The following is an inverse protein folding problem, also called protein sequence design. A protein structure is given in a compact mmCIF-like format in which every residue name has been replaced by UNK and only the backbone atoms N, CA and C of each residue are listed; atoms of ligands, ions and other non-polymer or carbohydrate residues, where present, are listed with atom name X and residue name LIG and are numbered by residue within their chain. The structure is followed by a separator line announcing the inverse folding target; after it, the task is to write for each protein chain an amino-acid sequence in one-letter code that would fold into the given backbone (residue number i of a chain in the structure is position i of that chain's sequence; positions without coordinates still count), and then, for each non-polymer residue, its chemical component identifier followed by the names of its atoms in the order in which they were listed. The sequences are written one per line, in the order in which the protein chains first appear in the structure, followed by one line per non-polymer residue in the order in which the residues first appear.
data_IF_405546135295
#
_entry.id   IF_405546135295
#
_cell.length_a   1.000
_cell.length_b   1.000
_cell.length_c   1.000
_cell.angle_alpha   90.00
_cell.angle_beta   90.00
_cell.angle_gamma   90.00
#
_symmetry.space_group_name_H-M   'P 1'
#
loop_
_entity.id
_entity.type
_entity.pdbx_description
1 polymer ?
#
# COMPACT_ATOMS: atom_id res chain seq x y z
N UNK A 1 18.25 1.08 -21.53
CA UNK A 1 19.21 1.41 -23.19
C UNK A 1 19.88 2.27 -23.75
N UNK A 2 21.02 2.26 -22.35
CA UNK A 2 22.11 3.71 -22.40
C UNK A 2 22.82 3.55 -23.43
N UNK A 3 22.82 4.68 -24.35
CA UNK A 3 23.28 5.38 -25.30
C UNK A 3 23.08 4.96 -26.88
N UNK A 4 21.92 4.48 -26.72
CA UNK A 4 21.38 3.63 -27.98
C UNK A 4 20.08 5.11 -28.85
N UNK A 5 19.97 4.65 -30.05
CA UNK A 5 18.93 5.20 -30.89
C UNK A 5 17.29 5.09 -30.19
N UNK A 6 17.12 4.10 -29.42
CA UNK A 6 15.77 3.59 -29.01
C UNK A 6 16.12 4.47 -27.83
N UNK A 7 16.63 4.74 -26.83
CA UNK A 7 16.75 5.94 -25.50
C UNK A 7 16.70 7.51 -26.40
N UNK A 8 17.69 7.91 -27.50
CA UNK A 8 16.86 8.87 -27.51
C UNK A 8 15.27 9.02 -28.37
N UNK A 9 15.02 8.40 -29.10
CA UNK A 9 13.44 8.43 -29.10
C UNK A 9 12.57 8.25 -28.26
N UNK A 10 12.77 7.34 -27.08
CA UNK A 10 12.18 7.33 -26.27
C UNK A 10 11.82 8.91 -25.19
N UNK A 11 13.08 9.54 -25.20
CA UNK A 11 13.20 10.50 -24.59
C UNK A 11 12.08 11.72 -25.37
N UNK A 12 12.38 11.85 -27.06
CA UNK A 12 11.72 12.70 -27.49
C UNK A 12 10.49 12.62 -27.53
N UNK A 13 10.14 11.53 -27.60
CA UNK A 13 8.86 11.20 -27.48
C UNK A 13 8.37 11.38 -26.16
N UNK A 14 9.00 11.39 -25.41
CA UNK A 14 8.15 11.92 -23.70
C UNK A 14 8.32 13.16 -23.50
N UNK A 15 9.53 14.09 -24.14
CA UNK A 15 9.41 15.44 -24.09
C UNK A 15 9.04 16.00 -25.24
N UNK A 16 8.06 15.36 -26.15
CA UNK A 16 7.29 16.15 -27.25
C UNK A 16 5.57 15.63 -26.59
N UNK A 17 5.20 15.29 -25.13
CA UNK A 17 3.77 15.35 -24.32
C UNK A 17 4.07 16.70 -23.77
N UNK A 18 2.88 17.33 -24.64
CA UNK A 18 2.06 19.14 -23.86
C UNK A 18 1.58 18.61 -22.57
N UNK A 19 2.23 18.12 -21.68
CA UNK A 19 1.03 17.80 -19.90
C UNK A 19 0.28 19.15 -19.88
N UNK A 20 0.96 20.14 -19.79
CA UNK A 20 0.46 21.70 -19.94
C UNK A 20 -0.79 22.13 -20.79
N UNK A 21 -0.80 21.67 -21.87
CA UNK A 21 -2.12 21.38 -22.56
C UNK A 21 -3.53 20.60 -22.23
N UNK A 22 -2.95 19.74 -21.47
CA UNK A 22 -4.39 18.66 -20.67
C UNK A 22 -4.73 19.42 -18.97
N UNK A 23 -3.60 20.48 -19.06
CA UNK A 23 -4.05 20.59 -17.77
C UNK A 23 -5.80 21.69 -17.38
N UNK A 24 -6.34 21.81 -16.54
CA UNK A 24 -7.21 22.38 -16.54
C UNK A 24 -7.33 23.94 -15.63
N UNK A 25 -8.00 24.50 -15.39
CA UNK A 25 -7.73 25.62 -14.66
C UNK A 25 -7.98 25.33 -12.92
N UNK A 26 -8.49 24.25 -13.09
CA UNK A 26 -8.47 23.93 -11.71
C UNK A 26 -7.10 22.95 -11.03
N UNK A 27 -6.00 23.07 -11.98
CA UNK A 27 -4.71 22.24 -11.47
C UNK A 27 -5.14 20.82 -11.61
N UNK A 28 -5.84 20.55 -12.18
CA UNK A 28 -6.08 18.85 -12.96
C UNK A 28 -5.86 18.43 -14.11
N UNK A 29 -5.07 17.00 -14.28
CA UNK A 29 -4.91 16.41 -15.90
C UNK A 29 -6.51 16.17 -16.08
N UNK A 30 -6.70 16.73 -17.70
CA UNK A 30 -8.11 15.79 -18.32
C UNK A 30 -7.24 14.32 -19.07
N UNK A 31 -8.46 13.63 -19.10
CA UNK A 31 -8.20 12.56 -19.84
C UNK A 31 -7.98 12.86 -21.34
N UNK A 32 -8.51 13.82 -22.25
CA UNK A 32 -8.75 14.82 -23.12
C UNK A 32 -8.63 16.22 -23.56
N UNK A 33 -8.79 16.89 -24.10
CA UNK A 33 -8.22 18.24 -24.29
C UNK A 33 -9.80 18.63 -23.96
N UNK A 34 -10.74 18.21 -24.23
CA UNK A 34 -12.08 18.34 -23.78
C UNK A 34 -12.61 17.28 -22.92
N UNK A 35 -11.81 16.49 -22.25
CA UNK A 35 -12.19 15.39 -21.47
C UNK A 35 -12.68 15.46 -19.87
N UNK A 36 -13.21 14.88 -19.06
CA UNK A 36 -13.30 14.97 -17.84
C UNK A 36 -11.66 15.50 -17.33
N UNK A 37 -12.18 16.37 -16.05
CA UNK A 37 -10.99 15.79 -15.07
C UNK A 37 -10.80 15.03 -14.52
N UNK A 38 -9.69 14.51 -13.62
CA UNK A 38 -8.95 13.63 -13.48
C UNK A 38 -8.96 13.98 -11.59
N UNK A 39 -9.41 13.56 -10.79
CA UNK A 39 -9.50 13.83 -9.47
C UNK A 39 -9.60 12.96 -8.13
N UNK A 40 -8.84 12.52 -7.41
CA UNK A 40 -9.28 11.13 -6.36
C UNK A 40 -8.60 10.11 -7.40
N UNK A 41 -8.17 8.70 -6.16
CA UNK A 41 -7.55 7.72 -6.09
C UNK A 41 -8.27 7.42 -7.16
N UNK A 42 -6.95 7.30 -8.35
CA UNK A 42 -7.84 6.69 -9.91
C UNK A 42 -6.16 6.13 -10.16
N UNK A 43 -6.22 5.52 -11.27
CA UNK A 43 -5.24 4.90 -12.50
C UNK A 43 -4.67 6.13 -12.77
N UNK A 44 -4.76 7.38 -12.94
CA UNK A 44 -3.69 8.54 -13.44
C UNK A 44 -3.04 9.37 -12.82
N UNK A 45 -2.66 8.11 -11.53
CA UNK A 45 -1.69 8.81 -10.24
C UNK A 45 -0.71 8.55 -11.82
N UNK A 46 -0.34 7.74 -12.27
CA UNK A 46 0.96 7.38 -13.02
C UNK A 46 1.01 8.54 -13.91
N UNK A 47 0.12 9.49 -14.54
CA UNK A 47 0.27 10.22 -15.65
C UNK A 47 0.78 11.56 -15.12
N UNK A 48 0.13 11.62 -13.40
CA UNK A 48 0.68 13.00 -12.92
C UNK A 48 2.07 12.89 -12.23
N UNK A 49 2.56 11.38 -12.08
CA UNK A 49 4.09 11.87 -11.56
C UNK A 49 5.03 12.09 -13.02
N UNK A 50 4.09 11.62 -14.30
CA UNK A 50 5.01 12.19 -15.21
C UNK A 50 4.88 13.33 -16.12
N UNK A 51 3.92 13.56 -15.64
CA UNK A 51 3.46 15.05 -16.16
C UNK A 51 4.18 16.25 -15.21
N UNK A 52 4.95 16.12 -14.07
CA UNK A 52 5.35 16.85 -12.91
C UNK A 52 7.03 16.46 -12.99
N UNK A 53 7.44 15.31 -13.90
CA UNK A 53 8.31 15.11 -13.70
C UNK A 53 8.82 15.60 -15.37
N UNK A 54 7.99 16.26 -16.40
CA UNK A 54 8.68 16.44 -17.73
C UNK A 54 9.17 17.87 -17.75
N UNK A 55 10.47 17.84 -18.32
CA UNK A 55 11.48 18.82 -18.67
C UNK A 55 10.89 20.23 -19.71
N UNK A 56 9.74 19.92 -20.19
CA UNK A 56 9.33 20.68 -21.03
C UNK A 56 8.06 20.90 -21.38
N UNK A 57 7.20 20.07 -20.73
CA UNK A 57 5.44 21.04 -20.60
C UNK A 57 5.16 20.12 -18.79
N UNK A 58 6.08 20.73 -18.07
CA UNK A 58 5.63 20.47 -16.69
C UNK A 58 3.88 20.72 -16.23
N UNK A 59 3.80 20.52 -15.44
CA UNK A 59 2.34 20.80 -14.50
C UNK A 59 3.10 21.28 -13.41
N UNK A 60 2.32 22.08 -12.27
CA UNK A 60 2.93 22.75 -10.91
C UNK A 60 2.50 21.71 -10.18
N UNK A 61 3.62 21.57 -9.18
CA UNK A 61 3.27 20.52 -7.83
C UNK A 61 1.99 21.12 -7.37
N UNK A 62 1.07 21.78 -6.89
CA UNK A 62 0.31 22.14 -6.79
C UNK A 62 -1.16 21.59 -7.21
N UNK A 63 -0.93 20.71 -8.38
CA UNK A 63 -1.53 19.94 -9.69
C UNK A 63 -1.65 18.21 -8.43
N UNK A 64 -0.72 18.02 -7.91
CA UNK A 64 -1.00 17.26 -6.88
C UNK A 64 -1.94 16.76 -5.74
N UNK A 65 -1.72 17.94 -5.44
CA UNK A 65 -2.37 18.35 -4.16
C UNK A 65 -3.88 18.36 -4.67
N UNK A 66 -3.99 18.78 -5.77
CA UNK A 66 -5.69 19.45 -6.29
C UNK A 66 -6.16 18.39 -6.77
N UNK A 67 -5.10 17.14 -7.08
CA UNK A 67 -6.02 15.59 -6.98
C UNK A 67 -6.11 15.04 -6.07
N UNK A 68 -5.11 15.04 -5.00
CA UNK A 68 -4.96 14.75 -4.05
C UNK A 68 -6.15 14.90 -2.87
N UNK A 69 -7.05 16.37 -2.66
CA UNK A 69 -7.96 17.02 -2.28
C UNK A 69 -9.39 15.72 -2.47
N UNK A 70 -9.24 15.50 -3.64
CA UNK A 70 -10.49 14.16 -3.62
C UNK A 70 -10.10 12.90 -3.56
N UNK A 71 -9.28 12.32 -2.69
CA UNK A 71 -9.12 11.22 -1.91
C UNK A 71 -10.29 10.78 -0.65
N UNK A 72 -11.01 9.85 -1.38
CA UNK A 72 -11.63 9.42 -0.40
C UNK A 72 -11.51 7.68 0.21
N UNK A 73 -12.15 7.97 1.32
CA UNK A 73 -11.83 6.82 2.09
C UNK A 73 -13.26 5.66 2.00
N UNK A 74 -12.53 5.00 1.90
CA UNK A 74 -14.02 3.31 1.68
C UNK A 74 -13.83 2.63 2.61
N UNK A 75 -14.68 1.52 2.91
CA UNK A 75 -14.74 0.40 3.75
C UNK A 75 -15.29 -0.79 3.87
N UNK A 76 -14.79 -1.89 3.67
CA UNK A 76 -15.27 -3.12 3.21
C UNK A 76 -14.87 -3.95 3.90
N UNK A 77 -15.60 -4.95 5.00
CA UNK A 77 -15.68 -5.77 5.91
C UNK A 77 -14.18 -5.47 7.18
N UNK A 78 -14.15 -4.12 7.34
CA UNK A 78 -13.45 -3.31 8.15
C UNK A 78 -11.70 -2.99 7.40
N UNK A 79 -11.58 -3.31 6.08
CA UNK A 79 -10.72 -3.07 5.68
C UNK A 79 -11.07 -1.25 4.87
N UNK A 80 -10.76 -0.66 5.12
CA UNK A 80 -10.12 0.41 5.04
C UNK A 80 -9.55 0.80 3.65
N UNK A 81 -9.52 1.89 2.65
CA UNK A 81 -8.94 1.76 1.58
C UNK A 81 -9.09 3.29 0.63
N UNK A 82 -8.28 4.20 0.22
CA UNK A 82 -8.98 5.07 -0.81
C UNK A 82 -9.55 4.59 -2.27
N UNK A 83 -10.84 4.91 -2.44
CA UNK A 83 -11.15 4.86 -3.75
C UNK A 83 -11.54 6.03 -4.41
N UNK A 84 -11.70 5.31 -5.81
CA UNK A 84 -12.27 6.73 -6.65
C UNK A 84 -13.74 7.29 -6.47
N UNK A 85 -14.10 8.85 -6.65
CA UNK A 85 -15.18 9.32 -6.16
C UNK A 85 -16.02 9.14 -6.51
N UNK A 86 -16.73 8.24 -6.17
CA UNK A 86 -18.23 7.83 -6.86
C UNK A 86 -18.38 6.25 -7.27
N UNK A 87 -19.34 5.59 -6.96
CA UNK A 87 -19.16 4.02 -6.71
C UNK A 87 -18.77 3.32 -7.58
N UNK A 88 -17.65 2.18 -7.24
CA UNK A 88 -17.40 1.08 -7.56
C UNK A 88 -16.05 0.84 -6.36
N UNK A 89 -16.00 0.88 -5.26
CA UNK A 89 -14.98 0.77 -4.83
C UNK A 89 -13.85 -0.44 -4.91
N UNK A 90 -14.33 -1.05 -5.84
CA UNK A 90 -13.41 -2.45 -5.91
C UNK A 90 -12.66 -2.81 -7.19
N UNK A 91 -12.95 -1.83 -7.72
CA UNK A 91 -12.11 -2.64 -9.15
C UNK A 91 -10.66 -2.34 -9.35
N UNK A 92 -9.51 -3.55 -9.75
CA UNK A 92 -8.40 -3.83 -9.24
C UNK A 92 -7.36 -2.86 -10.33
N UNK A 93 -8.07 -2.58 -11.12
CA UNK A 93 -7.27 -1.74 -11.89
C UNK A 93 -6.77 -0.39 -11.60
N UNK A 94 -7.27 0.17 -10.73
CA UNK A 94 -7.14 1.22 -10.13
C UNK A 94 -6.01 1.47 -8.92
N UNK A 95 -5.53 -0.04 -8.74
CA UNK A 95 -4.59 0.26 -7.40
C UNK A 95 -3.28 -1.11 -8.45
N UNK A 96 -3.51 -1.15 -9.17
CA UNK A 96 -2.21 -2.16 -10.06
C UNK A 96 -1.69 -1.22 -10.99
N UNK A 97 -2.58 -0.22 -12.09
CA UNK A 97 -2.21 0.08 -13.00
C UNK A 97 -0.83 1.02 -13.11
N UNK A 98 -0.89 2.17 -12.10
CA UNK A 98 0.45 2.60 -11.13
C UNK A 98 1.11 2.03 -10.89
N UNK A 99 1.24 0.84 -10.51
CA UNK A 99 1.72 0.05 -9.53
C UNK A 99 2.71 -0.94 -10.31
N UNK A 100 2.38 -1.10 -11.66
CA UNK A 100 2.50 -1.64 -12.83
C UNK A 100 4.35 -1.19 -13.46
N UNK A 101 4.51 -0.31 -12.85
CA UNK A 101 5.13 0.80 -13.10
C UNK A 101 6.21 1.52 -12.36
N UNK A 102 5.15 2.36 -11.30
CA UNK A 102 5.91 2.87 -10.02
C UNK A 102 6.34 1.70 -8.78
N UNK A 103 7.35 1.56 -8.26
CA UNK A 103 7.50 0.93 -7.17
C UNK A 103 7.24 1.75 -5.20
N UNK A 104 6.15 1.55 -5.22
CA UNK A 104 5.43 2.19 -3.86
C UNK A 104 6.21 1.96 -2.59
N UNK A 105 6.68 0.84 -2.56
CA UNK A 105 7.15 0.13 -1.56
C UNK A 105 8.21 0.88 -1.43
N UNK A 106 7.94 0.98 0.38
CA UNK A 106 8.46 1.81 1.09
C UNK A 106 9.02 3.45 0.85
N UNK A 107 7.61 3.93 0.13
CA UNK A 107 7.27 5.52 -0.45
C UNK A 107 5.57 5.55 -0.36
N UNK A 108 6.07 6.91 0.18
CA UNK A 108 4.79 7.58 0.51
C UNK A 108 4.77 9.22 0.73
N UNK A 109 3.61 9.81 0.45
CA UNK A 109 3.79 11.34 0.45
C UNK A 109 3.07 11.57 1.60
N UNK A 110 2.26 12.69 1.21
CA UNK A 110 1.31 13.48 2.78
C UNK A 110 0.37 12.91 2.75
N UNK A 111 -0.47 12.58 1.34
CA UNK A 111 -1.67 11.94 1.60
C UNK A 111 -1.77 10.28 1.33
N UNK A 112 -0.96 9.41 0.76
CA UNK A 112 -1.34 8.23 0.88
C UNK A 112 0.22 7.44 1.30
N UNK A 113 -0.09 5.83 1.82
CA UNK A 113 0.98 5.44 1.65
C UNK A 113 0.01 4.53 0.59
N UNK A 114 0.77 4.11 -1.21
CA UNK A 114 0.16 3.83 -1.58
C UNK A 114 0.54 2.76 -2.05
N UNK A 115 1.12 1.98 -2.17
CA UNK A 115 1.62 0.42 -1.72
C UNK A 115 0.99 -0.15 -1.25
N UNK A 116 0.46 -0.02 0.39
CA UNK A 116 -0.49 -0.54 1.56
C UNK A 116 -1.84 0.00 1.23
N UNK A 117 -2.07 1.01 0.25
CA UNK A 117 -3.59 1.21 0.29
C UNK A 117 -4.32 0.24 -0.97
N UNK A 118 -3.14 0.05 -1.68
CA UNK A 118 -3.16 -1.45 -2.92
C UNK A 118 -3.39 -2.36 -2.02
N UNK A 119 -2.63 -3.41 -1.23
CA UNK A 119 -3.00 -4.03 -0.38
C UNK A 119 -4.39 -4.03 -0.20
N UNK A 120 -4.90 -3.21 0.96
CA UNK A 120 -5.87 -2.90 1.23
C UNK A 120 -6.58 -3.28 0.42
N UNK A 121 -6.90 -2.18 -0.24
CA UNK A 121 -8.19 -2.36 -1.80
C UNK A 121 -8.19 -3.83 -2.45
N UNK A 122 -7.05 -4.52 -2.62
CA UNK A 122 -6.99 -5.57 -3.56
C UNK A 122 -7.45 -6.97 -2.07
N UNK A 123 -7.71 -6.69 -1.52
CA UNK A 123 -8.05 -7.62 -0.30
C UNK A 123 -9.40 -6.68 0.25
N UNK A 124 -9.76 -5.92 0.15
CA UNK A 124 -11.30 -5.47 -0.24
C UNK A 124 -11.94 -6.23 -1.46
N UNK A 125 -11.27 -5.52 -2.63
CA UNK A 125 -11.91 -6.62 -3.80
C UNK A 125 -12.26 -8.29 -3.68
N UNK A 126 -11.50 -8.96 -2.95
CA UNK A 126 -11.34 -10.09 -3.02
C UNK A 126 -12.13 -10.35 -1.96
N UNK A 127 -12.68 -9.76 -0.81
CA UNK A 127 -13.77 -10.14 0.31
C UNK A 127 -15.24 -9.86 -0.49
N UNK A 128 -15.19 -8.66 -0.93
CA UNK A 128 -16.26 -8.48 -1.84
C UNK A 128 -16.74 -9.70 -3.00
N UNK A 129 -15.86 -10.08 -3.57
CA UNK A 129 -16.48 -11.02 -4.71
C UNK A 129 -16.34 -12.34 -3.68
N UNK A 130 -15.56 -12.71 -3.18
CA UNK A 130 -16.33 -13.96 -2.43
C UNK A 130 -17.33 -13.78 -1.59
N UNK A 131 -17.75 -12.65 -0.83
CA UNK A 131 -19.05 -12.49 -0.20
C UNK A 131 -19.97 -12.67 -0.77
N UNK A 132 -20.25 -11.92 -2.22
CA UNK A 132 -21.35 -11.98 -3.19
C UNK A 132 -21.64 -13.16 -3.67
N UNK A 133 -20.40 -13.88 -4.22
CA UNK A 133 -20.59 -15.11 -4.73
C UNK A 133 -21.23 -16.04 -3.24
N UNK A 134 -20.84 -16.13 -2.69
CA UNK A 134 -21.82 -16.91 -1.42
C UNK A 134 -22.86 -16.55 -1.26
N UNK A 135 -23.20 -15.62 -0.86
CA UNK A 135 -24.77 -14.62 -1.07
C UNK A 135 -25.62 -14.95 -2.58
N UNK A 136 -24.79 -15.31 -3.60
CA UNK A 136 -26.09 -15.57 -4.97
C UNK A 136 -25.27 -17.14 -4.88
N UNK A 137 -24.66 -17.91 -4.21
CA UNK A 137 -24.98 -19.39 -4.48
C UNK A 137 -23.62 -19.33 -5.41
N UNK A 138 -22.83 -18.98 -6.14
CA UNK A 138 -21.78 -18.54 -7.25
C UNK A 138 -20.44 -19.53 -6.68
N UNK A 139 -20.06 -19.94 -7.99
CA UNK A 139 -18.11 -20.17 -7.84
C UNK A 139 -17.86 -19.41 -6.53
N UNK A 140 -16.50 -19.70 -5.81
CA UNK A 140 -15.76 -18.26 -4.90
C UNK A 140 -14.58 -18.64 -5.66
N UNK A 141 -14.59 -17.42 -6.86
CA UNK A 141 -14.11 -17.02 -7.56
C UNK A 141 -13.81 -15.23 -6.98
N UNK A 142 -13.00 -14.19 -7.00
CA UNK A 142 -12.31 -13.35 -6.95
C UNK A 142 -11.71 -12.60 -7.89
N UNK A 143 -11.51 -11.46 -8.03
CA UNK A 143 -11.02 -10.48 -9.55
C UNK A 143 -11.74 -9.79 -10.20
N UNK A 144 -12.62 -8.67 -9.32
CA UNK A 144 -13.21 -7.34 -10.27
C UNK A 144 -12.13 -6.75 -10.22
N UNK A 145 -12.64 -5.92 -12.14
CA UNK A 145 -11.98 -5.24 -12.46
C UNK A 145 -12.63 -4.81 -13.62
N UNK A 146 -12.24 -3.41 -14.45
CA UNK A 146 -13.35 -3.22 -15.71
C UNK A 146 -12.67 -4.21 -16.83
N UNK A 147 -13.52 -5.16 -17.35
CA UNK A 147 -13.34 -6.09 -18.04
C UNK A 147 -14.52 -6.64 -19.04
N UNK A 148 -14.47 -7.72 -19.72
CA UNK A 148 -15.52 -7.83 -21.06
C UNK A 148 -16.32 -8.75 -20.00
N UNK A 149 -17.68 -9.03 -20.08
CA UNK A 149 -18.56 -9.57 -19.98
C UNK A 149 -19.89 -9.97 -21.04
N UNK A 150 -20.50 -11.06 -20.60
CA UNK A 150 -21.42 -11.55 -21.95
C UNK A 150 -22.44 -10.64 -22.51
N UNK A 151 -22.63 -9.59 -22.20
CA UNK A 151 -23.80 -8.40 -22.95
C UNK A 151 -23.41 -7.33 -23.16
N UNK A 152 -21.56 -7.34 -23.23
CA UNK A 152 -20.62 -6.20 -23.29
C UNK A 152 -19.67 -6.31 -22.30
N UNK A 153 -19.16 -5.26 -22.62
CA UNK A 153 -17.65 -4.34 -21.39
C UNK A 153 -18.38 -3.44 -20.02
N UNK A 154 -18.07 -4.67 -19.26
CA UNK A 154 -17.80 -4.29 -17.87
C UNK A 154 -17.23 -3.03 -17.56
N UNK A 155 -17.66 -2.02 -17.56
CA UNK A 155 -17.12 -0.63 -16.83
C UNK A 155 -17.28 -0.26 -15.44
N UNK A 156 -16.42 0.85 -15.09
CA UNK A 156 -16.72 1.59 -14.25
C UNK A 156 -17.93 1.53 -13.32
N UNK A 157 -18.86 1.34 -13.96
CA UNK A 157 -20.61 1.44 -12.95
C UNK A 157 -21.03 0.25 -13.18
N UNK A 158 -20.72 -1.24 -13.28
CA UNK A 158 -21.47 -2.01 -13.44
C UNK A 158 -21.19 -2.92 -11.85
N UNK A 159 -22.87 -3.37 -11.75
CA UNK A 159 -22.64 -4.26 -10.31
C UNK A 159 -21.73 -5.78 -10.36
N UNK A 160 -20.97 -6.29 -9.62
CA UNK A 160 -20.39 -7.60 -9.91
C UNK A 160 -21.39 -8.71 -10.15
N UNK A 161 -21.62 -9.27 -11.02
CA UNK A 161 -22.96 -10.18 -11.51
C UNK A 161 -21.98 -11.69 -11.70
N UNK A 162 -20.48 -11.99 -10.78
CA UNK A 162 -19.78 -13.04 -10.88
C UNK A 162 -19.26 -13.32 -11.71
N UNK A 163 -18.99 -11.95 -12.82
CA UNK A 163 -17.99 -12.24 -13.69
C UNK A 163 -16.77 -11.61 -13.02
N UNK A 164 -15.42 -12.53 -13.04
CA UNK A 164 -14.06 -12.46 -13.30
C UNK A 164 -12.92 -12.53 -13.96
N UNK A 165 -11.89 -11.61 -13.84
CA UNK A 165 -11.01 -11.53 -14.59
C UNK A 165 -9.73 -11.97 -13.99
N UNK A 166 -9.41 -13.07 -14.60
CA UNK A 166 -7.73 -13.29 -14.19
C UNK A 166 -6.78 -12.58 -13.96
N UNK A 167 -6.63 -11.50 -14.77
CA UNK A 167 -6.05 -10.18 -14.60
C UNK A 167 -6.08 -9.62 -13.34
N UNK A 168 -7.21 -9.27 -13.03
CA UNK A 168 -7.19 -8.66 -11.21
C UNK A 168 -6.47 -9.11 -10.20
N UNK A 169 -6.63 -10.55 -10.11
CA UNK A 169 -5.71 -11.84 -9.50
C UNK A 169 -4.65 -11.83 -9.77
N UNK A 170 -4.26 -12.08 -11.05
CA UNK A 170 -2.27 -12.48 -11.61
C UNK A 170 -1.69 -10.80 -10.88
N UNK A 171 -2.34 -10.02 -11.60
CA UNK A 171 -1.52 -8.13 -11.22
C UNK A 171 -2.16 -8.03 -9.74
N UNK A 172 -2.38 -8.51 -8.83
CA UNK A 172 -2.41 -8.61 -7.48
C UNK A 172 -1.23 -9.78 -6.78
N UNK A 173 -0.59 -10.18 -7.15
CA UNK A 173 0.33 -10.98 -6.56
C UNK A 173 1.60 -10.40 -6.14
N UNK A 174 1.82 -9.74 -6.13
CA UNK A 174 3.27 -8.11 -5.64
C UNK A 174 2.44 -7.85 -4.22
N UNK A 175 1.29 -8.26 -3.99
CA UNK A 175 0.22 -6.85 -2.74
C UNK A 175 0.01 -8.98 -2.19
N UNK A 176 -0.72 -9.29 -2.69
CA UNK A 176 -1.10 -10.46 -1.86
C UNK A 176 -0.93 -11.83 -2.48
N UNK A 177 0.07 -12.11 -2.41
CA UNK A 177 0.87 -13.33 -3.28
C UNK A 177 -0.14 -14.46 -2.51
N UNK A 178 -0.13 -15.03 -1.54
CA UNK A 178 -0.40 -16.44 -1.19
C UNK A 178 -2.15 -16.35 -1.86
N UNK A 179 -3.25 -15.18 -1.53
CA UNK A 179 -4.60 -15.65 -2.08
C UNK A 179 -4.82 -15.50 -3.65
N UNK A 180 -3.59 -14.68 -4.21
CA UNK A 180 -3.48 -14.37 -5.75
C UNK A 180 -3.06 -15.61 -6.37
N UNK A 181 -1.98 -16.22 -6.11
CA UNK A 181 -1.29 -17.71 -6.52
C UNK A 181 -2.55 -18.63 -6.20
N UNK A 182 -3.17 -18.67 -5.53
CA UNK A 182 -3.69 -19.87 -4.67
C UNK A 182 -5.36 -19.94 -5.59
N UNK A 183 -5.28 -18.74 -6.38
CA UNK A 183 -7.13 -18.23 -6.86
C UNK A 183 -6.99 -18.93 -8.57
N UNK A 184 -5.65 -18.23 -8.91
CA UNK A 184 -4.83 -18.79 -10.31
C UNK A 184 -4.77 -19.83 -10.18
N UNK A 185 -3.94 -20.52 -9.68
CA UNK A 185 -4.53 -22.25 -9.56
C UNK A 185 -5.65 -23.01 -9.26
N UNK A 186 -7.01 -22.57 -8.59
CA UNK A 186 -7.99 -22.85 -8.47
C UNK A 186 -8.68 -22.62 -9.92
N UNK A 187 -8.46 -21.32 -10.92
CA UNK A 187 -8.94 -20.32 -11.78
C UNK A 187 -8.53 -21.98 -12.81
N UNK A 188 -7.11 -21.62 -13.18
CA UNK A 188 -6.59 -23.34 -13.91
C UNK A 188 -6.77 -24.34 -13.85
N UNK A 189 -6.85 -25.26 -12.37
CA UNK A 189 -7.37 -26.09 -12.40
C UNK A 189 -8.43 -26.94 -12.53
N UNK A 190 -9.51 -25.46 -12.44
CA UNK A 190 -11.38 -25.64 -12.88
C UNK A 190 -11.58 -25.44 -13.76
N UNK A 191 -10.74 -24.87 -14.78
CA UNK A 191 -11.58 -24.20 -15.80
C UNK A 191 -10.53 -23.98 -17.37
N UNK A 192 -9.18 -24.16 -17.06
CA UNK A 192 -8.49 -24.05 -17.53
C UNK A 192 -8.48 -24.38 -19.79
N UNK A 193 -9.44 -25.71 -19.42
CA UNK A 193 -9.87 -26.05 -20.83
C UNK A 193 -10.64 -24.76 -22.17
N UNK A 194 -11.47 -23.37 -21.18
CA UNK A 194 -11.79 -22.40 -21.83
C UNK A 194 -11.84 -21.32 -21.41
N UNK A 195 -10.39 -21.26 -20.15
CA UNK A 195 -10.00 -19.67 -19.94
C UNK A 195 -8.36 -19.61 -19.72
N UNK A 196 -7.92 -21.06 -20.36
CA UNK A 196 -6.16 -20.90 -21.01
C UNK A 196 -6.29 -21.17 -22.25
N UNK A 197 -5.47 -20.19 -22.92
CA UNK A 197 -5.31 -20.48 -24.73
C UNK A 197 -4.09 -19.91 -25.15
N UNK A 198 -4.00 -19.81 -26.20
CA UNK A 198 -2.25 -18.86 -26.95
C UNK A 198 -1.71 -17.96 -25.99
N UNK A 199 -2.37 -16.79 -25.41
CA UNK A 199 -1.81 -15.72 -24.57
C UNK A 199 -2.10 -16.09 -23.20
N UNK A 200 -2.19 -16.81 -23.24
CA UNK A 200 -2.60 -17.48 -21.31
C UNK A 200 -4.20 -17.04 -20.95
N UNK A 201 -4.51 -16.70 -19.81
CA UNK A 201 -5.42 -16.37 -19.56
C UNK A 201 -6.46 -15.32 -20.24
N UNK A 202 -7.70 -15.73 -20.46
CA UNK A 202 -8.35 -15.13 -21.27
C UNK A 202 -8.96 -13.84 -20.62
N UNK A 203 -9.64 -12.90 -21.12
CA UNK A 203 -10.26 -11.57 -20.54
C UNK A 203 -10.79 -11.60 -19.21
N UNK A 204 -11.85 -12.50 -19.39
CA UNK A 204 -12.81 -12.58 -17.98
C UNK A 204 -13.53 -13.74 -18.29
N UNK A 205 -14.15 -14.62 -17.37
CA UNK A 205 -15.41 -15.71 -17.70
C UNK A 205 -16.78 -15.31 -16.50
N UNK A 206 -17.59 -16.08 -16.41
CA UNK A 206 -18.56 -16.07 -15.61
C UNK A 206 -19.40 -17.68 -15.65
N UNK A 207 -18.69 -18.75 -14.57
CA UNK A 207 -18.72 -20.23 -14.74
C UNK A 207 -20.69 -20.18 -14.19
N UNK A 208 -21.11 -19.48 -13.72
CA UNK A 208 -22.78 -19.08 -13.15
C UNK A 208 -23.93 -19.36 -14.61
N UNK A 209 -22.82 -18.47 -15.54
CA UNK A 209 -23.50 -18.10 -17.09
C UNK A 209 -23.33 -18.95 -18.08
N UNK A 210 -22.21 -19.72 -17.38
CA UNK A 210 -21.28 -20.76 -18.64
C UNK A 210 -21.19 -20.21 -19.72
N UNK A 211 -20.24 -18.79 -18.98
CA UNK A 211 -19.99 -18.07 -20.23
C UNK A 211 -18.23 -17.44 -20.04
N UNK A 212 -18.04 -17.34 -20.94
CA UNK A 212 -16.01 -17.58 -21.33
C UNK A 212 -15.83 -16.98 -22.60
N UNK A 213 -14.73 -15.86 -22.25
CA UNK A 213 -14.53 -14.83 -23.02
C UNK A 213 -13.55 -15.65 -23.83
N UNK A 214 -13.65 -14.98 -25.58
CA UNK A 214 -12.63 -15.81 -26.67
C UNK A 214 -11.62 -14.65 -26.26
N UNK A 215 -11.50 -13.58 -25.81
CA UNK A 215 -10.74 -11.85 -26.23
C UNK A 215 -9.23 -12.11 -24.88
N UNK A 216 -8.67 -11.55 -25.67
CA UNK A 216 -7.76 -11.09 -24.91
C UNK A 216 -7.21 -9.93 -25.02
N UNK A 217 -7.47 -8.82 -23.88
CA UNK A 217 -7.19 -7.23 -24.04
C UNK A 217 -5.22 -6.79 -23.34
N UNK A 218 -5.14 -6.17 -24.44
CA UNK A 218 -3.58 -5.73 -24.03
C UNK A 218 -3.19 -5.27 -23.09
N UNK A 219 -4.31 -4.36 -22.22
CA UNK A 219 -4.28 -3.72 -20.80
C UNK A 219 -4.23 -4.76 -19.50
N UNK A 220 -4.89 -5.55 -20.03
CA UNK A 220 -5.07 -6.41 -19.07
C UNK A 220 -4.43 -7.69 -18.92
N UNK A 221 -3.52 -8.60 -20.00
CA UNK A 221 -2.58 -9.26 -20.42
C UNK A 221 -1.18 -8.58 -20.34
N UNK A 222 -0.87 -7.37 -20.57
CA UNK A 222 0.54 -6.54 -19.99
C UNK A 222 0.20 -6.04 -18.41
N UNK A 223 -0.89 -5.83 -18.28
CA UNK A 223 -0.46 -5.67 -16.27
C UNK A 223 -0.11 -6.89 -15.63
N UNK A 224 -0.80 -8.03 -16.05
CA UNK A 224 -0.20 -9.33 -15.44
C UNK A 224 1.32 -9.63 -15.48
N UNK A 225 1.67 -9.61 -16.48
CA UNK A 225 3.24 -10.00 -17.23
C UNK A 225 4.22 -9.01 -16.59
N UNK A 226 3.96 -7.98 -16.61
CA UNK A 226 4.28 -6.86 -15.89
C UNK A 226 4.84 -6.99 -13.84
N UNK A 227 3.54 -6.94 -13.36
CA UNK A 227 3.47 -6.81 -12.04
C UNK A 227 3.72 -8.58 -11.36
N UNK A 228 3.73 -9.73 -12.72
CA UNK A 228 4.28 -10.45 -11.98
C UNK A 228 5.79 -10.94 -12.08
N UNK A 229 6.03 -10.11 -13.34
CA UNK A 229 8.03 -10.53 -13.41
C UNK A 229 8.49 -9.13 -12.08
N UNK A 230 7.68 -8.33 -11.85
CA UNK A 230 8.25 -7.30 -10.48
C UNK A 230 8.10 -8.26 -9.16
N UNK A 231 7.02 -8.99 -9.31
CA UNK A 231 7.17 -9.49 -7.88
C UNK A 231 8.35 -10.77 -8.00
N UNK A 232 8.63 -11.43 -9.28
CA UNK A 232 9.85 -12.60 -8.96
C UNK A 232 10.80 -11.76 -8.84
N UNK A 233 11.36 -10.39 -9.29
CA UNK A 233 12.60 -10.20 -9.80
C UNK A 233 12.75 -8.37 -9.16
N UNK A 234 11.82 -7.70 -9.31
CA UNK A 234 11.28 -6.36 -9.83
C UNK A 234 12.08 -5.44 -10.50
N UNK A 235 12.35 -6.26 -11.96
CA UNK A 235 12.52 -5.58 -13.29
C UNK A 235 11.90 -4.37 -13.73
N UNK A 236 10.86 -4.42 -13.50
CA UNK A 236 10.14 -3.62 -14.09
C UNK A 236 10.29 -2.21 -13.40
N UNK A 237 10.27 -2.21 -12.17
CA UNK A 237 10.21 -1.58 -11.23
C UNK A 237 12.07 -1.09 -10.99
N UNK A 238 12.88 -1.84 -10.53
CA UNK A 238 14.21 -1.35 -10.98
C UNK A 238 14.28 -0.29 -12.07
N UNK A 239 14.16 -1.02 -13.07
CA UNK A 239 14.37 0.12 -14.68
C UNK A 239 13.82 1.42 -14.42
N UNK A 240 12.10 1.68 -14.26
CA UNK A 240 11.73 2.72 -14.45
C UNK A 240 11.69 3.35 -13.40
N UNK A 241 12.10 3.39 -11.84
CA UNK A 241 12.85 4.09 -11.03
C UNK A 241 14.19 4.59 -10.81
N UNK A 242 15.02 4.02 -12.69
CA UNK A 242 15.74 5.17 -12.93
C UNK A 242 15.61 5.91 -13.85
N UNK A 243 14.47 6.15 -14.19
CA UNK A 243 13.81 7.42 -15.11
C UNK A 243 13.96 8.77 -14.20
N UNK A 244 14.76 9.78 -14.49
CA UNK A 244 15.29 11.17 -13.90
C UNK A 244 13.70 11.84 -14.24
N UNK A 245 13.02 11.75 -14.52
CA UNK A 245 11.81 12.68 -14.93
C UNK A 245 10.47 11.90 -14.18
N UNK A 246 10.49 10.26 -13.90
CA UNK A 246 10.12 9.80 -12.75
C UNK A 246 10.52 10.19 -11.22
N UNK A 247 11.51 10.34 -11.02
CA UNK A 247 12.07 10.56 -9.97
C UNK A 247 12.02 12.44 -9.57
N UNK A 248 12.00 12.73 -10.40
CA UNK A 248 11.42 14.22 -10.43
C UNK A 248 10.01 14.74 -10.51
N UNK A 249 9.09 13.99 -10.95
CA UNK A 249 7.85 13.82 -10.80
C UNK A 249 7.34 13.08 -9.34
N UNK A 250 7.95 12.56 -8.44
CA UNK A 250 7.63 11.52 -7.38
C UNK A 250 7.96 12.67 -6.40
N UNK A 251 9.33 13.28 -6.69
CA UNK A 251 9.95 14.09 -5.64
C UNK A 251 8.62 15.73 -5.36
N UNK A 252 8.29 16.24 -6.66
CA UNK A 252 7.78 17.25 -7.16
C UNK A 252 6.03 16.87 -6.24
N UNK A 253 5.68 15.74 -6.83
CA UNK A 253 4.59 15.00 -5.49
C UNK A 253 4.83 15.13 -4.34
N UNK A 254 6.04 15.26 -3.74
CA UNK A 254 6.30 15.11 -2.24
C UNK A 254 6.13 13.53 -1.68
N UNK A 255 6.74 12.72 -2.55
CA UNK A 255 7.00 11.45 -2.46
C UNK A 255 8.95 11.78 -1.53
N UNK A 256 8.34 10.66 -0.14
CA UNK A 256 9.29 10.32 0.46
C UNK A 256 9.92 8.46 0.68
N UNK A 257 11.81 8.67 0.74
CA UNK A 257 11.44 7.47 0.79
C UNK A 257 11.40 7.11 2.68
N UNK A 258 11.13 5.87 2.91
CA UNK A 258 10.98 5.39 4.02
C UNK A 258 9.66 5.54 5.30
N UNK A 259 9.42 5.92 6.21
CA UNK A 259 8.32 6.41 7.22
C UNK A 259 8.62 7.48 8.07
N UNK A 260 7.84 8.90 7.48
CA UNK A 260 7.89 10.33 8.69
C UNK A 260 6.68 10.07 9.13
N UNK A 261 6.81 11.26 10.51
CA UNK A 261 5.77 11.73 11.00
C UNK A 261 4.83 12.50 10.45
N UNK A 262 3.48 12.67 10.40
CA UNK A 262 2.54 13.48 10.69
C UNK A 262 2.67 14.84 10.66
N UNK A 263 2.28 15.54 10.41
CA UNK A 263 2.16 17.25 10.67
C UNK A 263 2.47 17.48 12.49
N UNK A 264 1.62 16.58 13.20
CA UNK A 264 1.16 16.24 14.88
C UNK A 264 2.82 15.45 15.13
N UNK A 265 3.86 15.01 14.64
CA UNK A 265 4.21 14.03 15.04
C UNK A 265 4.42 13.00 14.76
N UNK A 266 2.91 12.27 14.47
CA UNK A 266 2.72 10.83 14.67
C UNK A 266 3.32 9.87 14.10
N UNK A 267 3.57 8.93 14.10
CA UNK A 267 4.36 7.57 12.87
C UNK A 267 3.25 6.62 13.04
N UNK A 268 2.62 6.75 11.64
CA UNK A 268 1.94 5.94 11.27
C UNK A 268 2.17 4.86 10.37
N UNK A 269 3.25 4.45 10.04
CA UNK A 269 3.93 3.46 9.30
C UNK A 269 4.59 2.34 10.14
N UNK A 270 4.67 1.81 10.40
CA UNK A 270 5.54 0.46 10.55
C UNK A 270 6.01 -0.74 10.29
N UNK A 271 6.91 -1.52 9.96
CA UNK A 271 7.28 -2.86 9.71
C UNK A 271 6.75 -3.66 11.66
N UNK A 272 6.20 -4.36 11.40
CA UNK A 272 5.27 -5.22 12.84
C UNK A 272 5.74 -6.73 12.56
N UNK A 273 6.07 -7.10 14.13
CA UNK A 273 6.55 -8.97 13.87
C UNK A 273 5.45 -9.05 15.18
N UNK A 274 5.15 -10.29 14.51
CA UNK A 274 4.38 -10.88 16.00
C UNK A 274 3.09 -11.93 16.02
N UNK A 275 2.38 -12.46 16.99
CA UNK A 275 2.37 -12.17 18.58
C UNK A 275 4.08 -13.46 18.87
N UNK A 276 4.05 -12.61 20.18
CA UNK A 276 5.49 -13.57 20.63
C UNK A 276 4.70 -13.94 22.59
N UNK A 277 5.42 -13.96 22.94
CA UNK A 277 5.25 -14.85 24.74
C UNK A 277 4.44 -16.13 24.55
N UNK A 278 4.43 -16.78 25.72
CA UNK A 278 3.76 -17.78 26.30
C UNK A 278 2.86 -17.33 27.30
N UNK A 279 2.78 -16.03 27.44
CA UNK A 279 1.71 -15.19 28.56
C UNK A 279 2.28 -13.54 28.30
N UNK A 280 1.82 -12.71 28.62
CA UNK A 280 1.94 -11.60 29.03
C UNK A 280 3.49 -10.78 29.73
N UNK A 281 3.52 -11.46 30.63
CA UNK A 281 4.94 -11.38 31.41
C UNK A 281 5.72 -11.80 30.80
N UNK A 282 5.86 -13.36 30.36
CA UNK A 282 6.88 -13.50 29.02
C UNK A 282 7.43 -12.22 27.54
N UNK A 283 6.29 -12.25 27.12
CA UNK A 283 6.04 -11.13 25.84
C UNK A 283 6.20 -10.35 26.63
N UNK A 284 6.83 -9.58 27.92
CA UNK A 284 7.06 -8.25 28.12
C UNK A 284 8.68 -8.69 28.37
N UNK A 285 8.94 -9.31 28.98
CA UNK A 285 10.44 -9.83 29.67
C UNK A 285 11.44 -10.22 28.58
N UNK A 286 10.89 -10.95 27.69
CA UNK A 286 11.74 -11.74 27.24
C UNK A 286 12.02 -11.40 25.51
N UNK A 287 13.23 -11.24 25.06
CA UNK A 287 14.24 -10.67 24.20
C UNK A 287 13.87 -11.55 23.13
N UNK A 288 13.05 -10.60 21.91
CA UNK A 288 12.57 -12.24 20.78
C UNK A 288 13.37 -11.64 19.19
N UNK A 289 13.92 -10.53 19.67
CA UNK A 289 14.09 -10.26 17.90
C UNK A 289 15.68 -9.81 18.18
N UNK A 290 16.57 -9.81 19.14
CA UNK A 290 17.51 -8.71 19.18
C UNK A 290 17.49 -7.27 19.82
N UNK A 291 16.62 -7.06 20.79
CA UNK A 291 16.34 -5.92 20.84
C UNK A 291 17.17 -4.43 20.89
N UNK A 292 18.34 -4.87 21.76
CA UNK A 292 19.13 -4.17 21.57
C UNK A 292 20.21 -3.77 20.94
N UNK A 293 20.29 -4.95 19.58
CA UNK A 293 21.14 -5.04 18.76
C UNK A 293 20.74 -4.78 17.06
N UNK A 294 19.85 -4.76 17.29
CA UNK A 294 19.20 -4.37 15.57
C UNK A 294 19.96 -3.77 14.82
N UNK A 295 21.07 -4.24 13.86
CA UNK A 295 22.04 -3.47 13.03
C UNK A 295 21.83 -3.01 11.84
N UNK A 296 20.46 -4.08 11.50
CA UNK A 296 20.31 -3.85 9.77
C UNK A 296 18.92 -3.44 9.91
N UNK A 297 18.25 -2.65 9.45
CA UNK A 297 16.32 -2.52 9.99
C UNK A 297 15.47 -3.72 9.06
N UNK A 298 14.65 -4.62 9.94
CA UNK A 298 14.23 -5.61 9.22
C UNK A 298 13.57 -4.96 7.69
N UNK A 299 13.13 -5.63 7.12
CA UNK A 299 12.06 -5.64 6.26
C UNK A 299 10.57 -6.44 5.95
N UNK A 300 9.95 -5.86 5.09
CA UNK A 300 8.58 -6.73 4.97
C UNK A 300 9.18 -8.13 4.33
N UNK A 301 8.76 -8.86 5.33
CA UNK A 301 8.78 -10.63 4.57
C UNK A 301 10.17 -11.16 5.35
N UNK A 302 11.02 -10.69 5.95
CA UNK A 302 12.18 -11.17 7.25
C UNK A 302 11.29 -11.83 8.13
N UNK A 303 12.09 -12.78 8.42
CA UNK A 303 11.46 -14.41 9.20
C UNK A 303 12.12 -14.13 10.66
N UNK A 304 11.53 -14.09 11.84
CA UNK A 304 12.00 -14.38 13.19
C UNK A 304 11.43 -15.63 13.56
N UNK A 305 12.78 -16.98 14.02
CA UNK A 305 11.78 -18.13 14.08
C UNK A 305 10.75 -18.40 13.38
N UNK A 306 9.42 -18.43 13.73
CA UNK A 306 8.15 -18.97 12.92
C UNK A 306 7.40 -17.47 12.68
N UNK A 307 7.65 -16.48 12.59
CA UNK A 307 6.92 -15.28 12.49
C UNK A 307 7.61 -14.32 11.17
N UNK A 308 7.15 -13.47 10.77
CA UNK A 308 7.29 -12.75 9.25
C UNK A 308 6.91 -11.18 9.85
N UNK A 309 7.86 -10.57 9.75
CA UNK A 309 7.34 -8.83 9.58
C UNK A 309 6.96 -8.63 8.14
N UNK A 310 5.90 -7.50 8.38
CA UNK A 310 4.37 -6.80 7.90
C UNK A 310 4.70 -5.35 7.92
N UNK A 311 4.76 -4.91 6.73
CA UNK A 311 4.04 -3.50 6.76
C UNK A 311 2.65 -3.55 7.44
N UNK A 312 2.55 -2.18 8.70
CA UNK A 312 1.65 -1.72 8.81
C UNK A 312 1.81 -0.58 8.68
N UNK A 313 0.32 -0.09 8.58
CA UNK A 313 -0.15 1.56 8.44
C UNK A 313 -1.27 1.42 9.26
N UNK A 314 -1.22 2.00 9.90
CA UNK A 314 -2.32 3.03 10.18
C UNK A 314 -2.98 3.48 9.25
N UNK A 315 -4.25 3.27 9.14
CA UNK A 315 -5.18 3.49 7.57
C UNK A 315 -5.33 4.90 7.64
N UNK A 316 -4.41 5.31 6.61
CA UNK A 316 -4.28 6.99 6.14
C UNK A 316 -5.67 7.10 6.14
N UNK A 317 -7.20 7.45 6.78
CA UNK A 317 -8.46 7.92 7.16
C UNK A 317 -9.40 7.03 7.37
N UNK A 318 -9.27 6.43 8.62
CA UNK A 318 -10.42 7.01 9.42
C UNK A 318 -9.58 8.26 10.01
N UNK A 319 -10.24 9.57 9.84
CA UNK A 319 -9.80 11.16 9.66
C UNK A 319 -9.37 11.71 11.62
N UNK A 320 -9.20 10.06 12.33
CA UNK A 320 -9.00 10.62 13.53
C UNK A 320 -8.28 9.52 14.59
N UNK A 321 -7.76 8.82 13.78
CA UNK A 321 -6.82 7.47 14.50
C UNK A 321 -5.30 7.42 14.56
N UNK A 322 -4.41 8.73 15.33
CA UNK A 322 -3.14 8.20 15.40
C UNK A 322 -2.85 6.90 16.02
N UNK A 323 -3.49 5.56 16.26
CA UNK A 323 -3.29 4.82 17.16
C UNK A 323 -2.93 3.52 15.84
N UNK A 324 -1.85 2.77 16.77
CA UNK A 324 -1.63 1.82 15.80
C UNK A 324 -2.05 0.48 16.65
N UNK A 325 -3.34 -0.23 15.84
CA UNK A 325 -3.92 -1.18 16.26
C UNK A 325 -3.68 -2.73 15.77
N UNK A 326 -2.65 -3.14 16.71
CA UNK A 326 -2.31 -4.32 16.32
C UNK A 326 -3.35 -5.45 16.48
N UNK A 327 -4.48 -5.08 16.81
CA UNK A 327 -5.05 -6.26 17.16
C UNK A 327 -5.93 -6.59 15.75
N UNK A 328 -5.70 -5.66 15.01
CA UNK A 328 -6.00 -6.04 13.34
C UNK A 328 -5.16 -6.94 12.84
N UNK A 329 -3.77 -7.39 12.93
CA UNK A 329 -2.87 -8.15 12.03
C UNK A 329 -2.64 -8.96 12.86
N UNK A 330 -2.46 -9.31 14.16
CA UNK A 330 -1.92 -10.39 14.47
C UNK A 330 -2.96 -11.39 15.27
N UNK A 331 -3.37 -12.73 15.18
CA UNK A 331 -3.97 -13.24 16.25
C UNK A 331 -2.62 -15.04 15.93
N UNK A 332 -2.60 -15.63 17.59
CA UNK A 332 -3.62 -14.85 18.70
C UNK A 332 -3.52 -13.74 19.30
N UNK A 333 -4.24 -13.16 20.01
CA UNK A 333 -3.97 -11.72 20.66
C UNK A 333 -4.36 -11.29 22.22
N UNK A 334 -4.36 -12.43 22.92
CA UNK A 334 -4.37 -12.22 23.82
C UNK A 334 -3.32 -12.96 24.86
N UNK A 335 -2.48 -12.44 26.01
CA UNK A 335 -1.51 -13.12 26.73
C UNK A 335 -0.25 -13.13 25.55
N UNK A 336 -0.04 -11.37 25.18
CA UNK A 336 1.01 -11.54 23.80
C UNK A 336 1.85 -10.42 23.85
N UNK A 337 2.93 -10.19 22.51
CA UNK A 337 3.29 -9.27 22.26
C UNK A 337 4.20 -9.15 21.00
N UNK A 338 3.96 -8.12 20.67
CA UNK A 338 4.60 -7.59 19.01
C UNK A 338 5.54 -6.45 19.35
N UNK A 339 6.19 -6.86 18.07
CA UNK A 339 6.95 -5.38 18.11
C UNK A 339 6.77 -4.53 16.57
N UNK A 340 6.58 -3.56 16.91
CA UNK A 340 6.60 -2.42 15.61
C UNK A 340 8.02 -1.57 15.32
N UNK A 341 8.43 -1.36 14.39
CA UNK A 341 9.87 -1.24 13.91
C UNK A 341 9.72 0.42 12.77
N UNK A 342 10.74 1.32 12.71
CA UNK A 342 10.33 2.43 12.00
C UNK A 342 12.09 2.83 11.83
N UNK A 343 12.49 3.71 10.50
CA UNK A 343 13.05 3.93 10.28
C UNK A 343 12.66 5.88 10.57
N UNK A 344 13.26 6.84 11.01
CA UNK A 344 12.92 8.21 11.09
C UNK A 344 14.10 8.93 10.49
N UNK A 345 13.87 9.88 9.68
CA UNK A 345 15.18 10.42 8.88
C UNK A 345 14.83 11.88 9.75
N UNK A 346 15.90 12.29 9.95
CA UNK A 346 16.14 13.41 10.93
C UNK A 346 17.39 14.41 9.88
N UNK A 347 17.06 15.73 9.43
CA UNK A 347 18.19 16.86 8.10
C UNK A 347 19.04 16.72 9.41
N UNK A 348 19.04 17.11 10.59
CA UNK A 348 20.29 17.54 11.67
C UNK A 348 20.41 16.68 12.86
N UNK A 349 21.06 16.97 13.66
CA UNK A 349 21.13 16.58 14.94
C UNK A 349 20.46 17.49 15.58
N UNK A 350 18.86 17.06 16.19
CA UNK A 350 18.17 17.06 17.19
C UNK A 350 18.07 16.53 18.29
N UNK A 351 17.67 17.14 19.93
CA UNK A 351 16.56 16.76 20.90
C UNK A 351 15.25 16.72 20.77
N UNK A 352 14.68 16.46 20.54
CA UNK A 352 13.26 15.82 20.80
C UNK A 352 12.45 15.34 22.27
N UNK A 353 11.26 15.17 22.43
CA UNK A 353 10.23 14.38 23.15
C UNK A 353 9.98 13.64 22.70
N UNK A 354 9.89 12.71 22.78
CA UNK A 354 8.85 11.16 22.37
C UNK A 354 7.74 11.10 23.69
N UNK A 355 6.15 11.10 22.70
CA UNK A 355 5.00 10.96 23.18
C UNK A 355 4.48 9.31 23.16
N UNK A 356 4.14 8.82 23.96
CA UNK A 356 3.45 7.34 23.69
C UNK A 356 2.68 6.99 24.58
N UNK A 357 1.74 6.09 24.17
CA UNK A 357 0.71 5.49 25.01
C UNK A 357 0.50 3.77 24.61
N UNK A 358 -0.34 2.94 25.06
CA UNK A 358 -0.43 1.46 24.62
C UNK A 358 -1.41 1.12 25.60
N UNK A 359 -1.84 -0.01 24.87
CA UNK A 359 -2.80 -1.18 25.71
C UNK A 359 -2.01 -2.41 25.25
N UNK A 360 -1.20 -2.91 26.13
CA UNK A 360 -0.80 -2.70 28.03
C UNK A 360 0.40 -2.15 27.94
N UNK A 361 1.84 -3.11 28.44
CA UNK A 361 2.84 -2.70 28.75
C UNK A 361 3.45 -2.20 27.30
N UNK A 362 4.52 -1.30 27.54
CA UNK A 362 5.01 -0.69 26.35
C UNK A 362 6.78 -1.08 27.06
N UNK A 363 7.71 -0.89 25.70
CA UNK A 363 9.08 -0.75 25.69
C UNK A 363 9.50 -0.31 24.09
N UNK A 364 10.45 1.16 24.54
CA UNK A 364 10.62 1.94 23.02
C UNK A 364 12.06 2.34 23.19
N UNK A 365 13.01 1.69 21.96
CA UNK A 365 14.21 1.76 22.08
C UNK A 365 14.24 2.50 20.91
N UNK A 366 15.75 4.37 20.78
CA UNK A 366 15.71 4.37 19.95
C UNK A 366 17.45 4.38 19.56
N UNK A 367 17.37 3.99 18.41
CA UNK A 367 18.92 3.68 17.78
C UNK A 367 19.97 2.46 18.84
N UNK A 368 18.86 1.36 18.77
CA UNK A 368 18.82 1.13 19.79
C UNK A 368 19.20 0.81 21.65
N UNK A 369 18.98 1.45 21.87
CA UNK A 369 18.92 2.41 23.04
C UNK A 369 17.52 2.16 23.82
N UNK A 370 16.97 1.45 25.00
CA UNK A 370 15.93 1.61 25.80
C UNK A 370 15.84 3.20 26.32
N UNK A 371 15.10 3.67 26.05
CA UNK A 371 14.47 5.13 25.81
C UNK A 371 13.09 4.81 26.86
N UNK A 372 12.31 3.80 27.09
CA UNK A 372 10.98 4.06 27.50
C UNK A 372 10.99 2.33 27.87
N UNK A 373 10.55 1.88 29.54
CA UNK A 373 9.78 0.47 29.51
C UNK A 373 8.69 0.74 31.00
N UNK A 374 7.56 0.76 30.26
CA UNK A 374 6.64 0.95 31.60
C UNK A 374 5.28 -0.72 31.43
N UNK A 375 5.73 -1.77 32.39
CA UNK A 375 4.87 -2.51 32.40
C UNK A 375 3.73 -2.54 32.81
N UNK A 376 2.36 -2.22 32.48
CA UNK A 376 1.31 -1.83 33.18
C UNK A 376 0.19 -2.25 32.30
N UNK A 377 -0.92 -2.45 32.81
CA UNK A 377 -1.94 -2.69 32.50
C UNK A 377 -3.28 -1.31 32.29
N UNK A 378 -3.26 -1.30 31.28
CA UNK A 378 -4.32 0.08 31.05
C UNK A 378 -4.88 0.02 29.47
N UNK A 379 -5.88 0.50 28.97
CA UNK A 379 -6.70 0.47 27.66
C UNK A 379 -5.48 1.63 27.44
N UNK A 380 -5.38 2.04 25.74
CA UNK A 380 -4.41 2.93 24.92
C UNK A 380 -5.27 4.36 25.01
N UNK A 381 -3.85 5.00 25.71
CA UNK A 381 -3.99 6.30 24.46
C UNK A 381 -3.41 7.35 24.37
N UNK A 382 -3.36 8.20 23.96
CA UNK A 382 -2.82 9.70 23.46
C UNK A 382 -1.83 9.80 24.55
N UNK A 383 -0.33 10.44 24.19
CA UNK A 383 0.99 11.08 24.91
C UNK A 383 0.42 10.77 26.47
N UNK A 384 0.37 9.69 27.02
CA UNK A 384 -0.04 9.13 28.31
C UNK A 384 1.60 9.30 28.66
N UNK A 385 2.73 8.70 28.69
CA UNK A 385 4.08 8.48 28.61
C UNK A 385 4.85 9.75 28.09
N UNK A 386 5.49 10.38 28.66
CA UNK A 386 6.68 11.34 27.87
C UNK A 386 7.92 11.06 28.40
N UNK A 387 8.54 10.70 27.34
CA UNK A 387 10.29 10.70 27.58
C UNK A 387 11.13 12.19 26.89
N UNK A 388 11.87 12.74 27.35
CA UNK A 388 11.78 13.87 27.47
C UNK A 388 13.65 13.88 26.95
N UNK A 389 13.97 14.56 25.89
CA UNK A 389 16.03 14.43 25.70
C UNK A 389 15.88 13.37 24.82
N UNK A 390 15.13 12.66 23.75
CA UNK A 390 15.69 11.86 23.12
C UNK A 390 16.29 12.64 21.93
N UNK A 391 17.66 11.77 21.66
CA UNK A 391 18.40 12.18 20.67
C UNK A 391 18.25 11.88 19.18
N UNK A 392 18.06 12.17 18.24
CA UNK A 392 17.73 12.39 16.71
C UNK A 392 19.40 12.58 16.38
N UNK A 393 20.07 11.61 15.28
CA UNK A 393 21.48 11.84 14.64
C UNK A 393 20.85 12.46 13.55
N UNK A 394 21.63 12.95 12.55
CA UNK A 394 21.35 13.06 11.43
C UNK A 394 21.57 12.11 10.68
N UNK A 395 20.33 11.74 9.82
CA UNK A 395 20.25 10.59 8.74
C UNK A 395 19.19 9.57 9.30
N UNK A 396 19.42 8.62 9.29
CA UNK A 396 18.39 7.53 9.85
C UNK A 396 18.38 7.57 11.43
N UNK A 397 17.12 7.29 11.72
CA UNK A 397 17.18 6.80 13.37
C UNK A 397 15.87 5.59 13.31
N UNK A 398 16.86 4.46 13.95
CA UNK A 398 15.62 3.19 14.17
C UNK A 398 15.18 3.68 15.15
N UNK A 399 13.78 3.09 15.18
CA UNK A 399 13.05 2.97 16.32
C UNK A 399 12.27 2.11 16.39
N UNK A 400 12.34 0.97 17.83
CA UNK A 400 11.79 0.11 17.93
C UNK A 400 10.50 0.27 19.06
N UNK A 401 9.15 -0.35 18.63
CA UNK A 401 8.27 -0.17 20.03
C UNK A 401 8.09 -2.01 20.42
N UNK A 402 7.40 -2.44 21.48
CA UNK A 402 7.12 -3.58 21.64
C UNK A 402 6.05 -3.34 22.61
N UNK A 403 4.94 -3.68 21.95
CA UNK A 403 3.39 -3.82 22.79
C UNK A 403 3.04 -4.88 23.59
N UNK A 404 2.85 -5.39 24.82
CA UNK A 404 2.23 -6.32 24.89
C UNK A 404 0.48 -6.61 25.45
N UNK A 405 -0.25 -7.26 25.02
CA UNK A 405 -1.79 -7.26 25.35
C UNK A 405 -1.96 -8.28 26.33
N UNK A 406 -2.93 -7.98 27.41
CA UNK A 406 -2.95 -9.38 28.47
C UNK A 406 -5.10 -9.35 27.73
N UNK A 407 -5.81 -8.63 27.74
CA UNK A 407 -7.14 -9.14 26.81
C UNK A 407 -7.97 -7.42 26.68
N UNK A 408 -8.77 -8.17 24.88
CA UNK A 408 -9.44 -6.28 24.66
C UNK A 408 -8.70 -5.98 23.64
N UNK A 409 -8.54 -4.36 23.67
CA UNK A 409 -7.72 -3.72 22.55
C UNK A 409 -6.56 -3.85 22.41
N UNK A 410 -5.70 -3.34 21.27
CA UNK A 410 -4.15 -3.99 21.39
C UNK A 410 -3.32 -2.77 20.45
N UNK A 411 -2.35 -2.06 20.97
CA UNK A 411 -2.03 -1.78 20.15
C UNK A 411 -1.03 0.19 21.08
N UNK A 412 -1.12 0.99 20.11
CA UNK A 412 -0.26 1.88 20.68
C UNK A 412 -0.20 2.99 20.06
N UNK A 413 0.35 4.35 20.52
CA UNK A 413 0.55 5.91 19.84
C UNK A 413 2.21 5.87 20.07
N UNK A 414 2.47 6.75 19.09
CA UNK A 414 3.65 6.92 18.93
C UNK A 414 4.11 8.15 18.20
N UNK A 415 4.37 9.72 18.60
CA UNK A 415 4.72 10.82 18.00
C UNK A 415 6.54 11.26 18.96
N UNK A 416 6.80 12.30 17.77
CA UNK A 416 7.77 12.80 17.81
C UNK A 416 7.61 14.86 18.15
N UNK A 417 7.64 15.41 19.43
CA UNK A 417 7.38 16.94 19.33
C UNK A 417 8.62 17.58 19.84
N UNK A 418 8.78 18.83 19.44
CA UNK A 418 9.83 19.52 20.05
C UNK A 418 9.71 19.62 21.21
N UNK A 419 10.94 20.20 22.05
CA UNK A 419 11.19 20.42 23.52
C UNK A 419 10.66 22.31 23.60
N UNK A 420 9.71 21.47 24.94
CA UNK A 420 8.91 23.21 24.81
C UNK A 420 10.10 24.34 25.46
#
# INVERSE_FOLDING_TARGET
FKGTQIESIADELYRAVEWDWLLSSNNLLKATPNGPEKRGYDEYILAYILALGSPTHPIPESSWDSMAIGYKWSDYGGVKFLSPAGSTDFLAYLYQFPAAWIDFREKHDEYANYWQNGIAALEANRRFCLEQSANNGWAPLWGFTANDGKNGYLGYRDTFDGTVAPSAVAASIPFIPEYAIDMLKTMYDNYHTNIWGEYGFVNAFNPNEGWYDADYIGIDQGNMVLLIEDFRSGLVWEEFMQVSYVVDGLNKAGFVDGFHTDPEGFIRDWLVIGPFGSSEDDAFQTDFIGENSITTPPKAGDVVGSRIWKEYHSAFGHPTSNFVDLYRVFEPNENVGAYAFVTVVSDNSRVVNLRVGSDDGIKVWVNNELVHSNHVARAAGEDQDLIENVLLNPGSNKVLVKVTNISGGWGFYLRFTDQV
#
